data_IF_865723802650
#
_entry.id   IF_865723802650
#
_cell.length_a   1.000
_cell.length_b   1.000
_cell.length_c   1.000
_cell.angle_alpha   90.00
_cell.angle_beta   90.00
_cell.angle_gamma   90.00
#
_symmetry.space_group_name_H-M   'P 1'
#
loop_
_entity.id
_entity.type
_entity.pdbx_description
1 polymer ?
#
# COMPACT_ATOMS: atom_id res chain seq x y z
N UNK A 1 -56.24 -14.51 46.01
CA UNK A 1 -56.19 -14.19 45.13
C UNK A 1 -54.99 -13.55 44.07
N UNK A 2 -54.32 -12.38 45.30
CA UNK A 2 -53.37 -11.92 44.80
C UNK A 2 -52.15 -12.45 44.66
N UNK A 3 -51.75 -13.39 45.81
CA UNK A 3 -50.17 -14.41 45.56
C UNK A 3 -49.90 -15.05 44.54
N UNK A 4 -51.57 -15.52 43.79
CA UNK A 4 -51.12 -15.94 42.50
C UNK A 4 -50.75 -15.50 40.88
N UNK A 5 -51.26 -13.86 41.30
CA UNK A 5 -51.24 -13.08 39.98
C UNK A 5 -49.49 -12.75 40.15
N UNK A 6 -48.88 -12.76 41.27
CA UNK A 6 -47.58 -12.31 41.36
C UNK A 6 -46.35 -13.76 40.93
N UNK A 7 -47.08 -14.76 41.37
CA UNK A 7 -46.56 -15.78 40.65
C UNK A 7 -46.42 -15.94 39.01
N UNK A 8 -47.39 -15.36 38.62
CA UNK A 8 -47.36 -15.35 36.72
C UNK A 8 -46.77 -14.08 36.41
N UNK A 9 -46.73 -12.85 36.72
CA UNK A 9 -46.28 -11.84 36.64
C UNK A 9 -44.71 -11.95 36.87
N UNK A 10 -44.00 -12.73 37.50
CA UNK A 10 -42.88 -13.45 38.03
C UNK A 10 -41.90 -14.44 36.56
N UNK A 11 -43.16 -15.08 36.01
CA UNK A 11 -42.74 -15.69 35.10
C UNK A 11 -42.14 -15.29 33.84
N UNK A 12 -42.93 -14.33 33.31
CA UNK A 12 -42.93 -13.30 32.25
C UNK A 12 -41.62 -12.76 32.02
N UNK A 13 -40.76 -12.89 33.12
CA UNK A 13 -39.59 -12.11 33.05
C UNK A 13 -38.43 -12.65 32.68
N UNK A 14 -38.54 -14.05 32.61
CA UNK A 14 -37.68 -15.03 32.04
C UNK A 14 -37.27 -15.60 30.85
N UNK A 15 -38.12 -14.95 29.80
CA UNK A 15 -38.03 -15.18 28.18
C UNK A 15 -37.16 -13.88 27.42
N UNK A 16 -36.16 -12.91 28.41
CA UNK A 16 -35.61 -12.73 27.43
C UNK A 16 -34.21 -13.07 26.88
N UNK A 17 -34.51 -13.69 25.23
CA UNK A 17 -33.87 -14.09 25.03
C UNK A 17 -32.59 -13.11 24.10
N UNK A 18 -31.47 -13.05 24.74
CA UNK A 18 -30.27 -12.02 23.95
C UNK A 18 -29.91 -12.98 22.75
N UNK A 19 -30.46 -12.45 21.70
CA UNK A 19 -29.38 -12.75 21.13
C UNK A 19 -28.10 -12.64 21.13
N UNK A 20 -27.21 -13.46 21.27
CA UNK A 20 -25.90 -13.20 20.93
C UNK A 20 -25.84 -13.20 19.56
N UNK A 21 -25.16 -11.89 19.35
CA UNK A 21 -24.78 -11.43 17.73
C UNK A 21 -23.55 -12.01 17.99
N UNK A 22 -23.63 -13.01 16.72
CA UNK A 22 -22.46 -14.13 16.37
C UNK A 22 -21.97 -13.30 15.74
N UNK A 23 -20.70 -12.79 16.11
CA UNK A 23 -19.82 -11.92 15.42
C UNK A 23 -18.76 -13.33 14.24
N UNK A 24 -19.53 -12.76 13.36
CA UNK A 24 -19.07 -13.47 12.03
C UNK A 24 -17.87 -12.98 11.60
N UNK A 25 -16.19 -13.70 11.96
CA UNK A 25 -15.28 -12.88 11.67
C UNK A 25 -15.15 -13.42 10.12
N UNK A 26 -15.15 -12.75 8.98
CA UNK A 26 -14.94 -13.42 7.50
C UNK A 26 -13.45 -13.65 7.42
N UNK A 27 -13.81 -14.85 6.67
CA UNK A 27 -12.43 -15.44 6.16
C UNK A 27 -11.41 -15.19 4.90
N UNK A 28 -12.53 -14.41 3.86
CA UNK A 28 -12.03 -14.19 2.56
C UNK A 28 -12.52 -13.05 2.73
N UNK A 29 -11.93 -12.01 1.62
CA UNK A 29 -12.44 -10.88 0.67
C UNK A 29 -13.59 -10.98 0.58
N UNK A 30 -14.20 -11.88 -0.11
CA UNK A 30 -15.58 -11.47 -0.54
C UNK A 30 -16.62 -11.29 0.48
N UNK A 31 -16.08 -12.20 1.53
CA UNK A 31 -17.40 -12.60 2.78
C UNK A 31 -17.37 -11.09 3.41
N UNK A 32 -15.73 -10.77 3.52
CA UNK A 32 -15.14 -8.86 4.08
C UNK A 32 -16.13 -7.95 3.33
N UNK A 33 -16.00 -7.61 2.12
CA UNK A 33 -16.97 -7.14 1.20
C UNK A 33 -18.15 -7.21 1.42
N UNK A 34 -19.04 -8.05 1.31
CA UNK A 34 -20.38 -9.26 1.55
C UNK A 34 -20.77 -8.29 2.88
N UNK A 35 -19.89 -8.49 4.11
CA UNK A 35 -20.66 -7.75 5.18
C UNK A 35 -20.41 -6.59 5.47
N UNK A 36 -19.98 -5.69 4.47
CA UNK A 36 -20.08 -4.21 4.31
C UNK A 36 -20.07 -3.64 2.97
N UNK A 37 -21.57 -4.62 2.35
CA UNK A 37 -22.31 -4.51 0.89
C UNK A 37 -22.70 -2.71 0.90
N UNK A 38 -22.96 -2.18 2.30
CA UNK A 38 -23.59 -0.74 2.33
C UNK A 38 -22.36 0.14 1.91
N UNK A 39 -21.12 -0.06 2.38
CA UNK A 39 -20.43 0.80 1.61
C UNK A 39 -19.95 1.16 0.28
N UNK A 40 -19.61 2.12 0.30
CA UNK A 40 -18.70 2.22 -0.85
C UNK A 40 -17.46 2.02 -1.13
N UNK A 41 -17.06 1.31 -2.25
CA UNK A 41 -15.53 0.71 -2.56
C UNK A 41 -14.66 1.93 -3.38
N UNK A 42 -14.09 1.98 -2.72
CA UNK A 42 -12.71 3.42 -3.35
C UNK A 42 -11.18 2.48 -3.61
N UNK A 43 -10.06 3.07 -4.18
CA UNK A 43 -9.02 2.55 -4.66
C UNK A 43 -8.02 2.74 -3.30
N UNK A 44 -7.30 1.50 -3.43
CA UNK A 44 -5.80 1.86 -2.94
C UNK A 44 -4.72 1.85 -3.63
N UNK A 45 -3.52 2.85 -3.59
CA UNK A 45 -2.57 2.91 -4.25
C UNK A 45 -1.74 1.71 -3.49
N UNK A 46 -1.11 0.88 -3.90
CA UNK A 46 -0.29 -0.09 -3.82
C UNK A 46 0.48 -1.03 -4.79
N UNK A 47 1.86 -1.26 -4.38
CA UNK A 47 2.09 -2.34 -4.90
C UNK A 47 3.48 -3.49 -4.31
N UNK A 48 4.25 -4.15 -4.73
CA UNK A 48 4.79 -5.06 -4.17
C UNK A 48 6.61 -5.34 -4.62
N UNK A 49 7.47 -5.31 -3.77
CA UNK A 49 8.85 -5.67 -4.15
C UNK A 49 9.47 -6.66 -3.16
N UNK A 50 10.25 -7.61 -3.95
CA UNK A 50 11.20 -8.01 -3.22
C UNK A 50 11.91 -7.20 -2.52
N UNK A 51 12.68 -8.20 -1.34
CA UNK A 51 13.79 -7.62 -0.85
C UNK A 51 15.28 -7.46 -1.57
N UNK A 52 15.97 -6.83 -1.12
CA UNK A 52 17.10 -6.62 -1.68
C UNK A 52 18.38 -7.98 -1.35
N UNK A 53 17.53 -9.11 -0.28
CA UNK A 53 18.98 -9.77 -0.12
C UNK A 53 18.84 -10.77 0.38
N UNK A 54 17.34 -11.13 0.60
CA UNK A 54 16.55 -12.07 0.99
C UNK A 54 15.32 -12.40 0.19
N UNK A 55 15.50 -13.55 -0.72
CA UNK A 55 15.02 -13.47 -1.93
C UNK A 55 13.41 -14.37 -1.05
N UNK A 56 13.24 -15.12 0.04
CA UNK A 56 12.03 -15.10 0.52
C UNK A 56 11.32 -14.03 1.23
N UNK A 57 11.84 -12.49 1.54
CA UNK A 57 10.94 -11.56 1.91
C UNK A 57 10.85 -10.71 0.94
N UNK A 58 9.35 -10.75 0.60
CA UNK A 58 8.54 -9.25 0.08
C UNK A 58 7.80 -8.26 1.03
N UNK A 59 8.01 -6.79 0.21
CA UNK A 59 7.34 -5.88 0.95
C UNK A 59 6.06 -5.64 0.19
N UNK A 60 4.54 -5.36 1.01
CA UNK A 60 3.59 -4.66 -0.08
C UNK A 60 3.34 -3.43 0.68
N UNK A 61 3.89 -2.44 0.10
CA UNK A 61 3.54 -0.83 0.36
C UNK A 61 2.16 -0.61 -0.27
N UNK A 62 1.61 0.28 0.68
CA UNK A 62 0.14 0.91 0.36
C UNK A 62 0.31 2.33 0.85
N UNK A 63 -0.38 2.85 0.55
CA UNK A 63 -0.64 4.71 1.17
C UNK A 63 -1.96 4.76 1.85
N UNK A 64 -1.52 4.53 3.29
CA UNK A 64 -2.94 4.88 3.96
C UNK A 64 -3.48 6.74 4.16
N UNK A 65 -4.72 6.82 3.60
CA UNK A 65 -5.27 8.05 3.86
C UNK A 65 -5.68 8.17 5.03
N UNK A 66 -5.46 10.02 5.44
CA UNK A 66 -6.15 10.28 7.00
C UNK A 66 -7.07 9.91 7.55
N UNK A 67 -6.76 9.16 9.07
CA UNK A 67 -7.68 8.49 8.84
C UNK A 67 -8.03 6.92 9.02
N UNK A 68 -7.36 5.92 8.14
CA UNK A 68 -7.39 4.65 7.36
C UNK A 68 -7.31 3.94 9.04
N UNK A 69 -8.02 2.88 8.60
CA UNK A 69 -8.20 1.97 9.92
C UNK A 69 -8.61 0.54 9.66
N UNK A 70 -8.79 -0.62 10.05
CA UNK A 70 -8.94 -1.50 9.86
C UNK A 70 -8.15 -2.29 8.68
N UNK A 71 -6.86 -2.11 9.35
CA UNK A 71 -5.90 -2.63 7.77
C UNK A 71 -5.72 -3.63 7.32
N UNK A 72 -5.85 -4.35 6.35
CA UNK A 72 -5.84 -5.72 6.26
C UNK A 72 -5.08 -6.52 4.95
N UNK A 73 -4.67 -7.20 5.00
CA UNK A 73 -4.00 -8.05 4.18
C UNK A 73 -4.31 -9.53 3.36
N UNK A 74 -4.72 -9.70 2.64
CA UNK A 74 -5.82 -10.91 1.53
C UNK A 74 -4.23 -11.51 0.62
N UNK A 75 -4.40 -12.81 0.76
CA UNK A 75 -3.58 -13.28 -0.43
C UNK A 75 -4.41 -14.65 -0.71
N UNK A 76 -3.97 -15.07 -2.23
CA UNK A 76 -3.95 -16.67 -2.74
C UNK A 76 -3.42 -17.27 -2.26
N UNK A 77 -4.09 -18.80 -2.47
CA UNK A 77 -3.36 -20.11 -2.58
C UNK A 77 -1.72 -20.00 -3.03
N UNK A 78 -2.54 -19.40 -4.06
CA UNK A 78 -0.96 -19.45 -5.53
C UNK A 78 -1.25 -17.89 -6.51
N UNK A 79 0.09 -17.76 -7.59
CA UNK A 79 -0.66 -17.28 -8.36
C UNK A 79 -1.04 -17.64 -9.78
N UNK A 80 -1.80 -19.29 -9.58
CA UNK A 80 -2.31 -19.52 -10.79
C UNK A 80 -3.69 -19.52 -10.33
N UNK A 81 -4.33 -18.70 -9.44
CA UNK A 81 -5.39 -18.59 -9.53
C UNK A 81 -6.04 -17.30 -9.90
N UNK A 82 -7.42 -17.20 -10.18
CA UNK A 82 -7.95 -16.06 -10.99
C UNK A 82 -8.00 -14.75 -10.20
N UNK A 83 -7.22 -14.02 -10.11
CA UNK A 83 -7.02 -12.30 -9.21
C UNK A 83 -8.36 -11.89 -8.68
N UNK A 84 -9.40 -12.06 -9.81
CA UNK A 84 -10.96 -11.19 -9.92
C UNK A 84 -11.55 -11.72 -8.83
N UNK A 85 -11.81 -13.36 -8.69
CA UNK A 85 -12.27 -14.41 -8.18
C UNK A 85 -11.81 -13.74 -6.14
N UNK A 86 -12.52 -13.25 -5.94
CA UNK A 86 -12.51 -13.00 -4.55
C UNK A 86 -12.23 -13.55 -3.09
N UNK A 87 -12.78 -14.68 -3.35
CA UNK A 87 -13.45 -15.57 -2.64
C UNK A 87 -11.75 -16.46 -2.16
N UNK A 88 -11.33 -16.53 -3.25
CA UNK A 88 -10.28 -16.88 -3.15
C UNK A 88 -8.95 -16.03 -2.49
N UNK A 89 -9.09 -14.85 -1.91
CA UNK A 89 -8.23 -14.30 -0.74
C UNK A 89 -8.50 -14.63 0.36
N UNK A 90 -7.79 -15.34 1.30
CA UNK A 90 -7.83 -15.49 2.57
C UNK A 90 -6.90 -14.26 3.46
N UNK A 91 -7.28 -13.83 4.39
CA UNK A 91 -6.58 -12.69 5.17
C UNK A 91 -5.50 -13.74 6.27
N UNK A 92 -4.51 -12.54 6.07
CA UNK A 92 -3.35 -12.93 6.83
C UNK A 92 -2.94 -12.24 7.63
N UNK A 93 -2.77 -12.32 8.62
CA UNK A 93 -1.93 -11.20 9.61
C UNK A 93 -0.11 -11.05 9.37
N UNK A 94 -0.19 -9.93 9.17
CA UNK A 94 1.41 -10.08 8.87
C UNK A 94 2.00 -8.90 9.99
N UNK A 95 3.29 -8.60 9.62
CA UNK A 95 4.15 -7.64 10.35
C UNK A 95 3.65 -6.54 9.55
N UNK A 96 3.88 -5.01 10.19
CA UNK A 96 3.09 -4.06 9.58
C UNK A 96 4.46 -2.52 9.87
N UNK A 97 4.64 -2.06 8.73
CA UNK A 97 6.05 -0.88 9.47
C UNK A 97 5.52 0.16 8.32
N UNK A 98 6.06 0.93 9.11
CA UNK A 98 6.04 2.77 8.66
C UNK A 98 7.47 3.01 7.36
N UNK A 99 7.22 3.43 6.51
CA UNK A 99 7.85 3.87 5.11
C UNK A 99 7.84 5.58 5.19
N UNK A 100 9.46 5.80 4.69
CA UNK A 100 9.28 7.66 5.13
C UNK A 100 8.15 8.57 6.10
N UNK A 101 8.60 8.06 7.50
CA UNK A 101 8.11 7.95 8.81
C UNK A 101 6.58 8.07 9.18
N UNK A 102 6.44 7.16 8.09
CA UNK A 102 4.85 6.92 8.59
C UNK A 102 3.78 7.18 7.27
N UNK A 103 4.60 7.93 6.17
CA UNK A 103 3.68 8.67 5.01
C UNK A 103 3.00 7.33 4.18
N UNK A 104 4.16 6.60 3.66
CA UNK A 104 2.98 4.62 3.71
C UNK A 104 3.50 3.67 4.38
N UNK A 105 2.86 2.58 4.49
CA UNK A 105 3.49 2.03 5.70
C UNK A 105 3.64 0.33 4.58
N UNK A 106 3.63 -0.70 5.15
CA UNK A 106 4.66 -1.94 4.40
C UNK A 106 4.32 -2.96 4.90
N UNK A 107 3.44 -3.86 4.39
CA UNK A 107 3.43 -5.73 5.25
C UNK A 107 4.76 -6.17 4.78
N UNK A 108 5.30 -6.78 5.61
CA UNK A 108 6.52 -7.94 5.52
C UNK A 108 5.69 -8.90 5.31
N UNK A 109 6.36 -9.92 4.31
CA UNK A 109 5.84 -11.24 4.04
C UNK A 109 6.99 -12.22 4.25
N UNK A 110 7.27 -12.43 4.54
CA UNK A 110 8.02 -14.04 4.41
C UNK A 110 7.48 -15.41 4.25
N UNK A 111 7.89 -15.84 2.65
CA UNK A 111 7.64 -17.13 2.24
C UNK A 111 8.10 -17.10 1.20
N UNK A 112 8.68 -18.13 0.60
CA UNK A 112 8.75 -18.38 -1.44
C UNK A 112 8.08 -18.51 -1.69
N UNK A 113 6.35 -18.55 -1.70
CA UNK A 113 5.58 -18.82 -2.73
C UNK A 113 5.44 -17.55 -3.41
N UNK A 114 5.14 -17.63 -4.58
CA UNK A 114 4.21 -16.44 -5.01
C UNK A 114 2.52 -16.26 -5.23
N UNK A 115 2.13 -15.27 -5.23
CA UNK A 115 0.40 -15.30 -4.61
C UNK A 115 -0.05 -13.83 -5.20
N UNK A 116 -1.13 -13.96 -5.23
CA UNK A 116 -1.98 -12.69 -5.74
C UNK A 116 -1.89 -11.84 -4.04
N UNK A 117 -1.90 -10.47 -3.84
CA UNK A 117 -2.50 -10.05 -2.99
C UNK A 117 -3.20 -8.43 -3.13
N UNK A 118 -4.03 -8.74 -1.90
CA UNK A 118 -4.69 -7.23 -1.42
C UNK A 118 -5.17 -6.76 -0.46
N UNK A 119 -4.82 -5.43 -0.72
CA UNK A 119 -4.99 -4.56 0.87
C UNK A 119 -6.03 -4.17 1.01
N UNK A 120 -6.74 -4.10 1.84
CA UNK A 120 -8.17 -2.88 2.14
C UNK A 120 -7.72 -2.16 3.85
N UNK A 121 -8.29 -1.13 3.80
CA UNK A 121 -8.62 -0.07 4.84
C UNK A 121 -9.92 0.53 5.08
N UNK A 122 -10.45 0.73 5.87
CA UNK A 122 -11.65 1.90 6.17
C UNK A 122 -11.25 2.97 6.31
N UNK A 123 -11.93 4.08 6.12
CA UNK A 123 -11.98 5.34 6.32
C UNK A 123 -13.32 6.41 5.90
N UNK A 124 -13.77 6.73 6.68
CA UNK A 124 -15.02 8.04 5.92
C UNK A 124 -16.30 6.85 5.33
N UNK A 125 -16.31 6.63 6.63
CA UNK A 125 -17.57 5.01 5.64
C UNK A 125 -17.64 4.15 4.46
N UNK A 126 -16.32 4.35 3.89
CA UNK A 126 -16.05 3.38 2.65
C UNK A 126 -14.60 2.27 2.94
N UNK A 127 -14.69 1.35 2.37
CA UNK A 127 -13.84 0.51 2.16
C UNK A 127 -12.74 0.33 1.38
N UNK A 128 -11.73 0.88 1.02
CA UNK A 128 -10.97 1.09 -0.02
C UNK A 128 -10.24 0.24 -0.35
N UNK A 129 -9.55 -0.91 -1.00
CA UNK A 129 -9.57 -1.81 -1.81
C UNK A 129 -7.97 -1.81 -3.25
N UNK A 130 -7.49 -2.20 -2.87
CA UNK A 130 -6.15 -2.28 -3.97
C UNK A 130 -6.59 -2.85 -4.93
N UNK A 131 -6.17 -2.72 -6.15
CA UNK A 131 -5.99 -3.70 -7.52
C UNK A 131 -5.33 -4.86 -6.70
N UNK A 132 -5.42 -5.87 -7.72
CA UNK A 132 -4.90 -7.00 -7.19
C UNK A 132 -3.37 -7.26 -7.66
N UNK A 133 -2.19 -7.72 -6.42
CA UNK A 133 -0.74 -7.57 -6.59
C UNK A 133 -0.29 -8.66 -6.48
N UNK A 134 0.67 -8.75 -7.49
CA UNK A 134 1.02 -10.28 -8.24
C UNK A 134 2.65 -10.27 -7.38
N UNK A 135 2.94 -10.89 -6.33
CA UNK A 135 3.96 -11.57 -6.16
C UNK A 135 4.47 -12.03 -6.96
N UNK A 136 5.90 -11.48 -7.04
CA UNK A 136 7.11 -12.36 -8.47
C UNK A 136 8.61 -12.39 -7.25
N UNK A 137 8.91 -12.69 -6.46
CA UNK A 137 9.83 -12.45 -5.75
C UNK A 137 11.17 -13.35 -5.91
N UNK A 138 10.38 -14.95 -6.63
CA UNK A 138 10.86 -15.86 -7.33
C UNK A 138 11.44 -15.57 -9.10
N UNK A 139 10.08 -15.70 -9.47
CA UNK A 139 10.65 -15.42 -10.61
C UNK A 139 11.13 -14.46 -11.48
N UNK A 140 10.82 -13.10 -10.78
CA UNK A 140 11.09 -12.02 -11.23
C UNK A 140 11.60 -11.12 -9.70
N UNK A 141 12.23 -11.27 -9.53
CA UNK A 141 12.65 -10.27 -8.22
C UNK A 141 13.25 -8.91 -8.83
N UNK A 142 12.53 -8.29 -7.39
CA UNK A 142 13.15 -6.69 -8.24
C UNK A 142 14.34 -6.27 -7.83
N UNK A 143 14.76 -5.13 -9.10
CA UNK A 143 16.26 -5.05 -9.52
C UNK A 143 16.33 -3.97 -8.63
N UNK A 144 17.35 -3.68 -7.59
CA UNK A 144 18.08 -2.98 -6.89
C UNK A 144 19.04 -1.98 -7.49
N UNK A 145 19.00 -0.33 -7.56
CA UNK A 145 20.10 0.16 -8.18
C UNK A 145 20.08 1.65 -7.74
N UNK A 146 21.67 2.21 -7.66
CA UNK A 146 21.56 3.67 -7.49
C UNK A 146 21.73 4.44 -8.98
N UNK A 147 21.56 3.77 -9.78
CA UNK A 147 21.42 4.43 -11.34
C UNK A 147 20.57 5.22 -11.55
N UNK A 148 20.62 6.31 -11.34
CA UNK A 148 19.94 8.24 -11.80
C UNK A 148 20.81 9.11 -12.07
N UNK A 149 20.78 9.82 -13.15
CA UNK A 149 21.37 11.13 -13.49
C UNK A 149 20.81 12.52 -12.54
N UNK A 150 21.35 13.04 -12.17
CA UNK A 150 20.68 14.38 -11.62
C UNK A 150 21.30 15.39 -11.72
N UNK A 151 20.37 16.00 -12.00
CA UNK A 151 20.80 17.60 -12.80
C UNK A 151 20.48 18.45 -11.75
N UNK A 152 21.74 19.48 -11.37
CA UNK A 152 21.45 20.34 -10.13
C UNK A 152 21.40 21.76 -10.96
N UNK A 153 21.44 22.23 -12.23
CA UNK A 153 21.66 23.27 -12.88
C UNK A 153 20.51 24.71 -12.54
N UNK A 154 19.74 23.64 -11.86
CA UNK A 154 18.16 24.51 -11.32
C UNK A 154 18.32 24.19 -10.15
N UNK A 155 18.86 24.98 -9.17
CA UNK A 155 20.18 24.41 -7.46
C UNK A 155 18.59 24.23 -6.75
N UNK A 156 17.31 24.37 -6.52
CA UNK A 156 16.60 24.04 -5.83
C UNK A 156 15.39 23.16 -6.31
N UNK A 157 15.55 23.08 -7.57
CA UNK A 157 14.94 21.62 -8.28
C UNK A 157 15.13 20.88 -9.35
N UNK A 158 15.83 20.18 -8.30
CA UNK A 158 16.88 18.75 -9.36
C UNK A 158 15.75 18.23 -10.26
N UNK A 159 16.40 17.65 -11.33
CA UNK A 159 15.94 17.03 -12.29
C UNK A 159 16.49 15.42 -12.18
N UNK A 160 16.06 14.33 -12.17
CA UNK A 160 16.04 12.83 -12.41
C UNK A 160 15.67 12.37 -13.30
N UNK A 161 16.81 11.54 -13.73
CA UNK A 161 16.46 10.55 -15.08
C UNK A 161 16.87 9.72 -15.16
N UNK A 162 16.03 8.41 -15.34
CA UNK A 162 16.57 7.13 -15.38
C UNK A 162 16.06 6.10 -16.36
N UNK A 163 16.60 5.28 -16.35
CA UNK A 163 16.64 3.81 -17.57
C UNK A 163 15.92 2.55 -16.90
N UNK A 164 14.87 2.44 -17.36
CA UNK A 164 14.56 0.62 -17.29
C UNK A 164 15.41 -0.41 -16.35
N UNK A 165 15.78 -0.65 -15.90
CA UNK A 165 16.39 -1.75 -15.63
C UNK A 165 16.56 -3.35 -16.62
N UNK A 166 16.87 -4.38 -16.51
CA UNK A 166 16.82 -5.95 -16.84
C UNK A 166 15.63 -5.91 -17.83
N UNK A 167 14.26 -6.01 -16.86
CA UNK A 167 12.67 -5.61 -16.75
C UNK A 167 12.71 -4.16 -17.87
N UNK A 168 12.01 -4.55 -18.37
CA UNK A 168 11.36 -3.13 -19.25
C UNK A 168 9.42 -3.09 -19.30
N UNK A 169 9.15 -3.88 -17.99
CA UNK A 169 7.20 -3.74 -18.34
C UNK A 169 6.68 -2.92 -17.08
N UNK A 170 7.82 -1.68 -16.77
CA UNK A 170 7.52 -0.76 -16.17
C UNK A 170 6.29 0.00 -16.85
N UNK A 171 5.09 0.19 -16.28
CA UNK A 171 3.21 0.71 -16.83
C UNK A 171 3.88 2.47 -16.07
N UNK A 172 4.46 2.30 -14.60
CA UNK A 172 4.45 3.71 -14.30
C UNK A 172 5.65 3.83 -13.38
N UNK A 173 5.97 4.81 -12.78
CA UNK A 173 7.01 5.30 -11.97
C UNK A 173 6.73 6.06 -10.58
N UNK A 174 6.93 5.65 -9.86
CA UNK A 174 6.51 6.19 -8.36
C UNK A 174 8.28 7.02 -7.63
N UNK A 175 8.21 8.18 -7.75
CA UNK A 175 8.71 8.87 -7.23
C UNK A 175 8.97 9.52 -5.75
N UNK A 176 9.73 9.50 -4.95
CA UNK A 176 9.66 10.25 -3.73
C UNK A 176 10.59 11.32 -3.61
N UNK A 177 10.63 11.82 -2.89
CA UNK A 177 12.59 12.33 -2.58
C UNK A 177 11.89 13.00 -1.01
N UNK A 178 13.23 13.00 -0.24
CA UNK A 178 12.66 13.10 1.36
C UNK A 178 14.36 13.52 1.66
N UNK A 179 13.46 14.56 2.80
CA UNK A 179 15.44 15.21 3.69
C UNK A 179 16.08 13.84 4.17
N UNK A 180 16.98 14.52 4.56
CA UNK A 180 17.86 13.14 5.22
C UNK A 180 17.81 12.75 6.58
N UNK A 181 16.34 12.83 7.23
CA UNK A 181 15.69 12.34 8.08
C UNK A 181 14.34 11.31 7.42
N UNK A 182 14.59 10.96 5.80
CA UNK A 182 13.40 9.85 5.57
C UNK A 182 11.94 10.82 5.94
N UNK A 183 11.66 12.53 6.08
CA UNK A 183 10.35 12.78 5.98
C UNK A 183 10.11 13.30 4.64
N UNK A 184 9.33 12.55 4.16
CA UNK A 184 8.58 12.69 2.81
C UNK A 184 8.01 14.25 2.31
N UNK A 185 9.24 15.07 1.19
CA UNK A 185 8.89 16.17 0.55
C UNK A 185 8.12 15.94 -0.64
N UNK A 186 7.87 15.19 -1.57
CA UNK A 186 7.35 14.70 -2.56
C UNK A 186 7.27 13.57 -2.62
N UNK A 187 6.46 13.01 -3.39
CA UNK A 187 5.55 11.55 -3.63
C UNK A 187 4.71 11.94 -4.84
N UNK A 188 5.07 11.33 -6.29
CA UNK A 188 4.55 12.07 -7.55
C UNK A 188 4.56 10.61 -8.35
N UNK A 189 3.79 10.28 -9.01
CA UNK A 189 4.35 9.32 -10.32
C UNK A 189 4.16 9.62 -12.21
N UNK A 190 4.77 9.40 -12.22
CA UNK A 190 5.19 9.73 -14.31
C UNK A 190 4.85 8.58 -14.74
N UNK A 191 4.63 8.36 -16.29
CA UNK A 191 4.87 7.67 -16.76
C UNK A 191 6.04 7.54 -17.61
N UNK A 192 6.83 9.13 -17.72
CA UNK A 192 8.19 9.26 -18.33
C UNK A 192 8.86 9.20 -17.08
N UNK A 193 10.45 8.65 -17.69
CA UNK A 193 11.50 7.81 -16.90
C UNK A 193 12.29 9.80 -16.79
N UNK A 194 11.62 10.21 -16.01
CA UNK A 194 11.83 11.93 -15.83
C UNK A 194 11.01 11.81 -14.63
N UNK A 195 11.77 13.06 -13.45
CA UNK A 195 11.17 13.43 -12.88
C UNK A 195 11.92 15.18 -12.54
N UNK A 196 11.37 16.33 -12.40
CA UNK A 196 11.68 17.52 -11.67
C UNK A 196 10.90 17.74 -10.06
N UNK A 197 12.17 18.18 -9.24
CA UNK A 197 11.25 18.07 -7.76
C UNK A 197 10.52 19.68 -8.16
N UNK A 198 9.51 19.89 -7.34
CA UNK A 198 8.36 20.89 -7.60
C UNK A 198 7.47 21.11 -8.59
N UNK A 199 7.87 20.44 -10.11
CA UNK A 199 6.91 20.23 -11.30
C UNK A 199 6.15 19.38 -11.46
N UNK A 200 4.77 19.41 -11.79
CA UNK A 200 4.35 19.08 -11.91
C UNK A 200 3.45 18.41 -13.43
N UNK A 201 3.94 18.87 -14.53
CA UNK A 201 3.64 18.91 -16.03
C UNK A 201 3.51 16.90 -16.29
N UNK A 202 4.11 16.81 -16.17
CA UNK A 202 4.30 15.54 -16.42
C UNK A 202 3.07 14.17 -15.25
N UNK A 203 3.56 14.93 -13.71
CA UNK A 203 2.76 13.81 -13.13
C UNK A 203 1.48 13.57 -13.13
N UNK A 204 1.21 12.21 -12.98
CA UNK A 204 0.08 11.81 -13.53
C UNK A 204 -0.79 11.48 -11.98
N UNK A 205 -0.13 11.40 -11.40
CA UNK A 205 -0.83 11.32 -9.65
C UNK A 205 0.16 11.42 -8.61
N UNK A 206 -0.32 12.05 -7.77
CA UNK A 206 0.61 13.49 -6.48
C UNK A 206 0.01 12.94 -5.32
N UNK A 207 0.82 12.11 -4.68
CA UNK A 207 0.32 11.36 -3.10
C UNK A 207 0.74 12.82 -1.66
N UNK A 208 1.33 13.51 -2.76
CA UNK A 208 2.18 15.18 -1.55
C UNK A 208 0.98 15.34 -1.12
N UNK A 209 1.09 15.58 0.12
CA UNK A 209 -0.20 16.17 0.97
C UNK A 209 -0.45 17.85 1.14
N UNK A 210 0.89 18.17 1.04
CA UNK A 210 1.10 19.05 1.40
C UNK A 210 1.80 20.10 0.01
N UNK A 211 1.96 21.61 -0.17
CA UNK A 211 3.15 21.85 -1.31
C UNK A 211 4.64 21.71 -0.65
N UNK A 212 5.24 20.78 -1.55
CA UNK A 212 6.43 20.38 -1.26
C UNK A 212 7.22 21.59 -0.89
N UNK A 213 8.77 21.42 -0.04
CA UNK A 213 9.09 23.00 0.43
C UNK A 213 10.63 23.09 -0.51
N UNK A 214 10.76 24.56 -0.52
CA UNK A 214 12.16 24.60 -1.58
C UNK A 214 13.07 24.12 -0.87
N UNK A 215 14.14 23.58 -2.02
CA UNK A 215 15.20 22.47 -1.20
C UNK A 215 15.97 23.47 -1.14
N UNK A 216 16.74 23.19 -0.34
CA UNK A 216 18.16 24.04 0.74
C UNK A 216 19.40 23.43 0.15
N UNK A 217 19.88 24.82 -0.47
CA UNK A 217 21.87 24.54 -0.90
C UNK A 217 22.27 23.90 0.49
N UNK A 218 23.63 23.04 0.47
CA UNK A 218 24.26 22.45 1.59
C UNK A 218 23.45 21.39 2.48
N UNK A 219 22.47 21.24 2.17
CA UNK A 219 21.53 20.00 2.75
C UNK A 219 21.50 18.18 1.85
N UNK A 220 21.81 17.59 2.46
CA UNK A 220 21.50 15.89 1.92
C UNK A 220 20.37 15.44 1.69
N UNK A 221 19.70 15.13 0.45
CA UNK A 221 18.61 14.51 0.24
C UNK A 221 18.78 13.25 0.05
N UNK A 222 17.32 12.19 0.02
CA UNK A 222 17.25 11.20 -1.07
C UNK A 222 16.29 10.92 -2.20
N UNK A 223 16.53 10.37 -3.10
CA UNK A 223 15.84 9.96 -4.44
C UNK A 223 15.52 8.95 -4.49
N UNK A 224 13.97 8.26 -4.08
CA UNK A 224 13.85 7.04 -4.35
C UNK A 224 12.62 6.90 -5.61
N UNK A 225 12.78 6.00 -6.26
CA UNK A 225 11.84 5.80 -7.23
C UNK A 225 12.00 4.29 -7.86
N UNK A 226 10.17 3.96 -7.99
CA UNK A 226 10.01 2.35 -8.10
C UNK A 226 9.37 2.44 -9.76
N UNK A 227 9.86 1.73 -10.06
CA UNK A 227 9.44 0.72 -11.42
C UNK A 227 8.21 0.40 -11.43
N UNK A 228 7.07 0.50 -11.78
CA UNK A 228 5.90 -0.51 -11.63
C UNK A 228 5.64 -1.24 -12.61
N UNK A 229 5.14 -2.65 -12.60
CA UNK A 229 4.44 -3.00 -13.56
C UNK A 229 2.40 -2.78 -13.38
N UNK A 230 2.29 -3.28 -14.85
CA UNK A 230 0.34 -3.71 -14.70
C UNK A 230 -0.05 -4.37 -13.89
N UNK A 231 0.65 -5.49 -13.03
CA UNK A 231 0.15 -6.02 -11.98
C UNK A 231 0.92 -5.73 -10.76
N UNK A 232 0.94 -4.31 -10.49
CA UNK A 232 1.35 -3.83 -9.07
C UNK A 232 2.85 -4.56 -8.72
N UNK A 233 3.87 -5.20 -9.47
CA UNK A 233 5.17 -5.49 -9.25
C UNK A 233 6.01 -4.41 -9.46
N UNK A 234 7.09 -4.15 -8.67
CA UNK A 234 8.08 -3.31 -8.32
C UNK A 234 9.13 -3.95 -8.91
N UNK A 235 9.29 -3.57 -10.25
CA UNK A 235 10.67 -4.00 -11.31
C UNK A 235 11.88 -3.73 -10.80
N UNK A 236 11.97 -2.70 -10.06
CA UNK A 236 13.25 -1.46 -10.59
C UNK A 236 12.87 -0.79 -9.00
N UNK A 237 13.61 -0.84 -8.25
CA UNK A 237 14.14 0.06 -7.31
C UNK A 237 15.03 1.16 -7.20
N UNK A 238 15.07 2.27 -7.66
CA UNK A 238 16.66 3.24 -7.53
C UNK A 238 16.55 3.83 -6.15
N UNK A 239 17.90 4.10 -5.75
CA UNK A 239 17.80 4.92 -4.08
C UNK A 239 19.32 5.38 -4.41
N UNK A 240 19.16 6.73 -4.40
CA UNK A 240 20.45 7.93 -4.53
C UNK A 240 20.35 8.53 -3.77
N UNK A 241 21.50 9.08 -2.99
CA UNK A 241 21.47 10.20 -1.72
C UNK A 241 21.93 11.30 -3.07
N UNK A 242 21.90 12.50 -2.64
CA UNK A 242 22.55 13.56 -3.43
C UNK A 242 22.48 14.73 -2.86
N UNK A 243 23.79 15.78 -2.65
CA UNK A 243 24.11 16.96 -1.81
C UNK A 243 23.37 17.95 -3.03
N UNK A 244 22.65 19.08 -2.21
CA UNK A 244 22.18 20.29 -3.13
C UNK A 244 23.09 21.16 -2.68
N UNK A 245 23.94 22.33 -4.24
CA UNK A 245 24.86 22.68 -4.17
C UNK A 245 24.33 24.42 -4.61
#
# INVERSE_FOLDING_TARGET
>A
MVKKLVYILMLLVALSCVKEKVIVTPNNLQEYLNLHSGLIVDEVIACAASDEFDTSKSFVFYYPIIGASEIQYFETESAQVDQNDFANYIKKELPKEGVFNGYLERFIRIDTKEVWSIVTYKTNGKIHKSNPIRLKHQSKPTEWSTNVAIDLSQSTFPKFTWNDGMIKENAIYFQVVTDQNNELLSGTYTYDKWFQYYFLNNVVLNITREAPPELLPGNEYNFVMMGVSLDNWVNLVIINKFLLQ
#
